data_IF_019859685852
#
_entry.id   IF_019859685852
#
_cell.length_a   1.000
_cell.length_b   1.000
_cell.length_c   1.000
_cell.angle_alpha   90.00
_cell.angle_beta   90.00
_cell.angle_gamma   90.00
#
_symmetry.space_group_name_H-M   'P 1'
#
loop_
_entity.id
_entity.type
_entity.pdbx_description
1 polymer ?
#
# COMPACT_ATOMS: atom_id res chain seq x y z
N UNK A 1 1.99 27.32 -5.24
CA UNK A 1 3.39 26.30 -4.59
C UNK A 1 3.17 25.33 -6.37
N UNK A 2 4.57 24.94 -6.83
CA UNK A 2 4.29 24.05 -8.13
C UNK A 2 4.09 22.93 -6.94
N UNK A 3 3.21 21.87 -7.62
CA UNK A 3 2.87 20.56 -7.43
C UNK A 3 4.16 19.83 -7.20
N UNK A 4 3.95 18.96 -6.14
CA UNK A 4 4.93 17.95 -5.49
C UNK A 4 4.37 16.68 -5.89
N UNK A 5 3.59 15.84 -6.40
CA UNK A 5 2.92 14.83 -5.87
C UNK A 5 2.83 14.40 -7.31
N UNK A 6 3.37 13.18 -8.02
CA UNK A 6 2.89 12.18 -9.09
C UNK A 6 1.97 10.80 -8.30
N UNK A 7 1.03 10.28 -8.81
CA UNK A 7 -0.05 9.19 -8.41
C UNK A 7 0.18 8.36 -10.03
N UNK A 8 0.04 6.92 -9.54
CA UNK A 8 0.53 5.59 -9.84
C UNK A 8 -1.09 5.07 -9.47
N UNK A 9 -1.97 4.79 -10.19
CA UNK A 9 -3.01 3.90 -10.31
C UNK A 9 -2.72 2.51 -11.42
N UNK A 10 -2.88 1.50 -11.23
CA UNK A 10 -2.48 -0.17 -11.82
C UNK A 10 -3.34 -0.71 -12.10
N UNK A 11 -3.77 -0.89 -12.61
CA UNK A 11 -5.81 -1.19 -13.62
C UNK A 11 -5.18 -2.43 -14.29
N UNK A 12 -6.42 -3.36 -14.35
CA UNK A 12 -6.58 -5.00 -15.13
C UNK A 12 -8.15 -5.37 -14.93
N UNK A 13 -8.66 -4.99 -16.59
CA UNK A 13 -9.78 -5.29 -16.21
C UNK A 13 -10.74 -4.69 -15.08
N UNK A 14 -10.46 -3.66 -15.05
CA UNK A 14 -11.01 -2.32 -13.77
C UNK A 14 -12.33 -1.80 -14.51
N UNK A 15 -13.08 -2.05 -13.95
CA UNK A 15 -14.61 -1.03 -14.52
C UNK A 15 -14.10 0.53 -14.53
N UNK A 16 -14.71 1.35 -15.69
CA UNK A 16 -14.17 2.63 -15.91
C UNK A 16 -14.71 3.74 -15.05
N UNK A 17 -16.13 3.38 -14.17
CA UNK A 17 -16.83 4.19 -13.33
C UNK A 17 -15.82 3.73 -11.89
N UNK A 18 -15.06 2.59 -11.86
CA UNK A 18 -15.15 2.55 -10.60
C UNK A 18 -12.87 3.65 -10.58
N UNK A 19 -12.47 3.58 -11.69
CA UNK A 19 -11.14 4.21 -12.12
C UNK A 19 -11.24 5.80 -11.84
N UNK A 20 -12.74 6.13 -12.55
CA UNK A 20 -13.17 7.36 -12.72
C UNK A 20 -13.49 8.17 -11.03
N UNK A 21 -13.85 7.57 -10.69
CA UNK A 21 -14.26 7.75 -9.02
C UNK A 21 -12.81 7.95 -8.50
N UNK A 22 -11.81 7.48 -8.60
CA UNK A 22 -9.99 7.44 -8.28
C UNK A 22 -9.74 8.67 -8.52
N UNK A 23 -10.33 8.47 -10.10
CA UNK A 23 -9.55 9.99 -10.48
C UNK A 23 -9.34 11.19 -10.14
N UNK A 24 -11.22 10.85 -10.12
CA UNK A 24 -11.61 12.35 -9.45
C UNK A 24 -10.89 13.04 -7.78
N UNK A 25 -11.36 11.75 -6.96
CA UNK A 25 -10.24 12.19 -5.61
C UNK A 25 -9.29 12.69 -6.16
N UNK A 26 -7.83 12.44 -6.50
CA UNK A 26 -6.72 12.64 -6.86
C UNK A 26 -6.83 13.74 -7.47
N UNK A 27 -7.26 14.22 -8.62
CA UNK A 27 -7.48 15.16 -9.53
C UNK A 27 -7.78 17.00 -8.45
N UNK A 28 -9.00 16.42 -7.55
CA UNK A 28 -9.08 17.58 -6.71
C UNK A 28 -7.99 18.39 -5.80
N UNK A 29 -6.93 17.51 -5.83
CA UNK A 29 -5.37 17.96 -4.89
C UNK A 29 -4.85 19.12 -6.19
N UNK A 30 -4.26 20.01 -5.70
CA UNK A 30 -3.53 21.22 -6.38
C UNK A 30 -2.12 20.75 -6.14
N UNK A 31 -1.63 19.54 -4.97
CA UNK A 31 -0.35 18.91 -5.27
C UNK A 31 -0.21 17.83 -6.14
N UNK A 32 -0.78 17.28 -7.12
CA UNK A 32 -1.02 16.63 -8.09
C UNK A 32 -0.44 16.99 -9.61
N UNK A 33 0.87 16.41 -9.95
CA UNK A 33 1.73 17.61 -10.89
C UNK A 33 1.05 16.08 -12.26
N UNK A 34 1.10 14.77 -11.71
CA UNK A 34 0.52 13.72 -12.88
C UNK A 34 0.32 12.47 -12.49
N UNK A 35 -0.77 12.06 -13.13
CA UNK A 35 -1.22 10.62 -12.48
C UNK A 35 -0.93 9.54 -13.64
N UNK A 36 -0.50 8.78 -13.47
CA UNK A 36 -0.21 7.73 -14.55
C UNK A 36 -1.15 6.39 -13.86
N UNK A 37 -1.84 6.55 -15.28
CA UNK A 37 -2.95 4.91 -15.61
C UNK A 37 -2.04 3.93 -15.86
N UNK A 38 -1.56 3.15 -15.04
CA UNK A 38 -0.87 1.82 -15.74
C UNK A 38 -1.54 0.93 -16.34
N UNK A 39 -2.22 0.26 -17.26
CA UNK A 39 -3.12 -0.49 -17.96
C UNK A 39 -2.36 -2.12 -18.26
N UNK A 40 -2.76 -3.10 -16.79
CA UNK A 40 -2.29 -4.41 -17.61
C UNK A 40 -3.80 -5.37 -17.82
N UNK A 41 -4.74 -4.57 -18.48
CA UNK A 41 -5.81 -5.50 -19.20
C UNK A 41 -5.00 -6.01 -20.77
N UNK A 42 -5.72 -7.25 -20.93
CA UNK A 42 -5.41 -7.80 -21.97
C UNK A 42 -5.98 -6.60 -23.19
N UNK A 43 -6.30 -5.82 -23.39
CA UNK A 43 -6.59 -4.87 -24.21
C UNK A 43 -6.57 -3.24 -23.84
N UNK A 44 -6.62 -2.62 -24.84
CA UNK A 44 -6.47 -1.10 -24.42
C UNK A 44 -7.99 -0.53 -24.32
N UNK A 45 -9.09 -1.24 -24.33
CA UNK A 45 -10.36 -0.64 -24.61
C UNK A 45 -10.53 0.07 -22.91
N UNK A 46 -10.07 0.20 -21.95
CA UNK A 46 -10.43 1.73 -20.78
C UNK A 46 -9.92 3.08 -21.40
N UNK A 47 -9.05 3.32 -22.47
CA UNK A 47 -8.16 4.26 -22.88
C UNK A 47 -9.30 4.98 -23.55
N UNK A 48 -10.31 4.38 -24.40
CA UNK A 48 -11.56 4.90 -24.96
C UNK A 48 -12.65 5.97 -24.00
N UNK A 49 -12.66 5.19 -22.59
CA UNK A 49 -13.57 5.42 -21.74
C UNK A 49 -13.02 6.34 -20.90
N UNK A 50 -11.50 6.75 -20.95
CA UNK A 50 -11.35 7.65 -19.74
C UNK A 50 -11.51 9.19 -20.15
N UNK A 51 -11.69 10.15 -19.05
CA UNK A 51 -11.65 11.37 -19.48
C UNK A 51 -10.10 12.06 -19.72
N UNK A 52 -9.89 12.60 -20.58
CA UNK A 52 -8.48 13.01 -20.74
C UNK A 52 -8.42 14.87 -20.02
N UNK A 53 -7.02 14.91 -19.57
CA UNK A 53 -7.10 15.70 -18.76
C UNK A 53 -5.67 15.39 -18.60
N UNK A 54 -5.05 17.09 -18.87
CA UNK A 54 -3.43 17.05 -19.24
C UNK A 54 -2.42 16.64 -18.11
N UNK A 55 -3.16 16.00 -17.01
CA UNK A 55 -2.41 15.43 -16.12
C UNK A 55 -2.44 14.18 -16.19
N UNK A 56 -3.47 13.73 -17.06
CA UNK A 56 -3.36 12.14 -16.64
C UNK A 56 -2.63 11.32 -17.75
N UNK A 57 -1.94 10.78 -17.64
CA UNK A 57 -0.85 9.93 -18.44
C UNK A 57 -1.07 8.56 -18.57
N UNK A 58 -1.83 7.61 -19.57
CA UNK A 58 -2.65 6.59 -19.71
C UNK A 58 -1.19 5.77 -20.71
N UNK A 59 -0.65 4.76 -19.92
CA UNK A 59 -0.13 3.47 -20.38
C UNK A 59 -0.19 2.27 -19.92
N UNK A 60 -0.53 1.57 -21.66
CA UNK A 60 -1.05 0.00 -21.76
C UNK A 60 0.47 -0.47 -21.62
N UNK A 61 0.30 -2.21 -21.28
CA UNK A 61 1.69 -2.49 -20.99
C UNK A 61 1.06 -4.19 -20.37
N UNK A 62 1.51 -4.74 -21.50
CA UNK A 62 1.82 -6.40 -20.20
C UNK A 62 1.63 -6.97 -18.96
N UNK A 63 1.29 -8.01 -18.50
CA UNK A 63 1.01 -7.67 -17.17
C UNK A 63 1.92 -8.61 -16.17
N UNK A 64 2.87 -7.58 -15.63
CA UNK A 64 3.69 -8.20 -15.34
C UNK A 64 3.59 -8.00 -13.72
N UNK A 65 3.08 -7.47 -13.17
CA UNK A 65 2.20 -8.01 -11.68
C UNK A 65 2.31 -6.23 -11.18
N UNK A 66 1.67 -6.21 -10.32
CA UNK A 66 1.19 -4.72 -9.22
C UNK A 66 2.72 -3.79 -8.95
N UNK A 67 3.92 -4.17 -9.04
CA UNK A 67 4.90 -3.50 -8.40
C UNK A 67 5.52 -2.96 -9.59
N UNK A 68 5.45 -3.82 -10.91
CA UNK A 68 6.12 -3.73 -11.80
C UNK A 68 5.29 -2.72 -12.70
N UNK A 69 4.13 -2.78 -12.54
CA UNK A 69 2.94 -1.41 -13.33
C UNK A 69 3.49 0.07 -12.40
N UNK A 70 3.56 -0.15 -11.40
CA UNK A 70 3.51 1.37 -10.46
C UNK A 70 4.94 1.88 -10.45
N UNK A 71 6.01 0.48 -10.66
CA UNK A 71 7.57 1.07 -10.94
C UNK A 71 7.95 1.97 -12.53
N UNK A 72 6.98 1.42 -13.36
CA UNK A 72 7.12 2.20 -14.70
C UNK A 72 6.53 3.81 -14.21
N UNK A 73 5.58 4.06 -13.39
CA UNK A 73 5.44 5.44 -12.72
C UNK A 73 6.39 6.03 -11.62
N UNK A 74 6.77 5.53 -11.10
CA UNK A 74 7.87 5.47 -10.39
C UNK A 74 9.02 5.89 -10.86
N UNK A 75 9.24 5.28 -11.81
CA UNK A 75 10.48 5.89 -12.52
C UNK A 75 10.42 7.21 -13.39
N UNK A 76 9.39 7.55 -13.86
CA UNK A 76 8.78 8.91 -14.40
C UNK A 76 9.06 10.12 -13.03
N UNK A 77 8.44 9.68 -12.12
CA UNK A 77 8.07 10.33 -11.32
C UNK A 77 9.95 10.94 -10.56
N UNK A 78 10.81 9.76 -10.26
CA UNK A 78 12.39 9.70 -10.25
C UNK A 78 12.93 10.52 -11.13
N UNK A 79 12.81 10.50 -12.60
CA UNK A 79 13.30 11.15 -13.44
C UNK A 79 12.94 12.76 -13.84
N UNK A 80 11.74 12.76 -13.67
CA UNK A 80 10.85 14.24 -13.72
C UNK A 80 11.37 14.94 -12.40
N UNK A 81 12.10 14.61 -11.06
CA UNK A 81 12.59 15.18 -9.82
C UNK A 81 11.31 15.48 -8.74
N UNK A 82 9.88 14.97 -9.27
CA UNK A 82 8.84 15.08 -8.19
C UNK A 82 9.24 14.55 -6.99
N UNK A 83 8.95 15.46 -5.96
CA UNK A 83 9.31 15.30 -4.54
C UNK A 83 8.81 13.66 -3.78
N UNK A 84 7.06 13.46 -4.59
CA UNK A 84 6.85 12.71 -3.77
C UNK A 84 5.72 11.49 -4.73
N UNK A 85 5.46 10.46 -4.60
CA UNK A 85 4.76 9.22 -5.12
C UNK A 85 3.99 9.03 -4.28
N UNK A 86 2.49 8.55 -5.00
CA UNK A 86 1.38 8.06 -4.22
C UNK A 86 1.28 6.96 -5.62
N UNK A 87 1.26 6.00 -4.72
CA UNK A 87 0.83 4.39 -5.49
C UNK A 87 -0.43 4.15 -4.65
N UNK A 88 -1.62 4.07 -5.22
CA UNK A 88 -3.13 3.65 -4.83
C UNK A 88 -4.00 2.78 -6.21
N UNK A 89 -5.00 1.60 -5.15
CA UNK A 89 -5.37 1.11 -6.01
C UNK A 89 -6.54 2.12 -6.20
N UNK A 90 -7.45 1.21 -7.82
CA UNK A 90 -8.41 2.17 -8.57
C UNK A 90 -9.28 2.01 -7.58
N UNK A 91 -10.06 0.93 -6.56
CA UNK A 91 -10.98 0.99 -5.72
C UNK A 91 -10.83 1.20 -4.39
N UNK A 92 -9.81 2.48 -4.48
CA UNK A 92 -9.69 3.79 -3.01
C UNK A 92 -10.43 5.17 -3.56
N UNK A 93 -11.00 5.57 -2.75
CA UNK A 93 -11.79 6.98 -2.22
C UNK A 93 -11.60 7.79 -1.10
N UNK A 94 -11.62 9.03 -1.46
CA UNK A 94 -11.77 9.47 0.04
C UNK A 94 -12.79 10.75 -0.57
N UNK A 95 -13.28 11.70 0.73
CA UNK A 95 -13.43 13.18 0.09
C UNK A 95 -12.82 14.12 0.49
N UNK A 96 -12.80 15.36 0.00
CA UNK A 96 -12.60 16.64 0.29
C UNK A 96 -10.68 16.47 -0.22
N UNK A 97 -9.70 17.20 0.32
CA UNK A 97 -8.42 17.51 -0.42
C UNK A 97 -7.22 16.23 1.31
N UNK A 98 -7.07 15.38 0.42
CA UNK A 98 -6.14 14.82 1.49
C UNK A 98 -4.91 14.39 1.41
N UNK A 99 -4.08 14.85 0.01
CA UNK A 99 -2.84 14.81 -0.48
C UNK A 99 -2.12 16.11 -0.15
N UNK A 100 -2.69 17.01 0.18
CA UNK A 100 -2.59 18.65 0.80
C UNK A 100 -1.57 18.37 2.40
N UNK A 101 -2.56 18.07 2.95
CA UNK A 101 -1.77 17.53 4.53
C UNK A 101 -1.08 16.73 4.52
N UNK A 102 -1.19 15.44 3.31
CA UNK A 102 -0.33 14.55 3.62
C UNK A 102 1.43 15.42 2.98
N UNK A 103 1.11 15.89 2.24
CA UNK A 103 2.31 17.13 1.82
C UNK A 103 2.60 17.86 2.93
N UNK A 104 2.11 18.63 3.32
CA UNK A 104 2.35 19.36 4.52
C UNK A 104 3.38 18.47 5.78
N UNK A 105 2.61 17.62 5.98
CA UNK A 105 3.16 16.49 7.16
C UNK A 105 4.34 16.34 6.41
N UNK A 106 5.02 15.73 5.48
CA UNK A 106 6.31 15.26 4.65
C UNK A 106 7.34 15.97 4.67
N UNK A 107 6.98 17.46 4.96
CA UNK A 107 7.61 18.38 4.35
C UNK A 107 7.88 19.13 5.81
N UNK A 108 7.53 18.73 6.80
CA UNK A 108 7.83 19.09 8.30
C UNK A 108 8.82 17.92 8.92
N UNK A 109 8.32 16.84 8.44
CA UNK A 109 8.72 15.19 8.80
C UNK A 109 9.66 14.71 8.18
N UNK A 110 11.05 15.16 7.36
CA UNK A 110 11.91 14.78 6.78
C UNK A 110 12.55 13.19 6.50
N UNK A 111 12.56 12.72 7.80
CA UNK A 111 12.90 11.54 7.63
C UNK A 111 11.61 10.51 8.05
N UNK A 112 10.41 11.17 7.50
CA UNK A 112 9.45 9.70 6.85
C UNK A 112 9.97 9.94 5.30
N UNK A 113 9.61 8.33 5.16
CA UNK A 113 10.15 7.91 3.53
C UNK A 113 9.17 7.04 3.10
N UNK A 114 7.83 6.75 3.88
CA UNK A 114 6.98 6.11 3.69
C UNK A 114 5.49 6.52 4.36
N UNK A 115 4.22 6.76 4.14
CA UNK A 115 3.35 6.79 4.88
C UNK A 115 2.12 6.46 4.13
N UNK A 116 1.27 5.92 5.39
CA UNK A 116 -0.16 5.57 4.91
C UNK A 116 -1.60 6.02 5.95
N UNK A 117 -2.70 6.24 5.35
CA UNK A 117 -3.58 7.06 5.88
C UNK A 117 -4.46 5.92 6.81
N UNK A 118 -5.12 6.00 7.53
CA UNK A 118 -6.18 5.43 8.21
C UNK A 118 -7.31 4.79 6.80
N UNK A 119 -7.87 3.48 7.00
CA UNK A 119 -8.09 2.86 5.72
C UNK A 119 -9.65 2.18 6.30
N UNK A 120 -10.81 2.42 6.12
CA UNK A 120 -12.13 2.13 5.82
C UNK A 120 -12.37 1.01 5.19
N UNK A 121 -13.48 0.26 5.72
CA UNK A 121 -14.27 -0.46 4.90
C UNK A 121 -15.35 0.49 4.31
N UNK A 122 -16.41 0.52 2.77
CA UNK A 122 -17.27 1.07 2.81
C UNK A 122 -18.24 1.19 3.78
N UNK A 123 -18.47 0.30 4.47
CA UNK A 123 -19.38 -0.17 6.13
C UNK A 123 -18.81 1.11 7.19
N UNK A 124 -17.99 1.68 7.13
CA UNK A 124 -17.43 2.13 8.12
C UNK A 124 -16.34 1.23 8.98
N UNK A 125 -16.25 0.10 8.89
CA UNK A 125 -15.06 -0.90 9.48
C UNK A 125 -14.03 -0.46 9.33
N UNK A 126 -12.79 -0.44 10.27
CA UNK A 126 -11.66 0.03 9.88
C UNK A 126 -10.92 -1.48 9.21
N UNK A 127 -10.04 -0.92 8.07
CA UNK A 127 -9.29 -2.36 7.42
C UNK A 127 -7.77 -2.05 8.38
N UNK A 128 -7.52 -3.01 8.92
CA UNK A 128 -6.09 -3.08 9.34
C UNK A 128 -5.39 -2.79 8.33
N UNK A 129 -4.68 -1.88 7.86
CA UNK A 129 -3.79 -1.66 6.60
C UNK A 129 -2.66 -1.46 7.04
N UNK A 130 -1.96 -1.24 8.19
CA UNK A 130 -0.61 -1.56 9.30
C UNK A 130 -0.45 -2.84 9.50
N UNK A 131 0.44 -3.39 9.60
CA UNK A 131 0.73 -4.56 10.43
C UNK A 131 2.06 -5.39 10.78
N UNK A 132 2.12 -5.89 11.41
CA UNK A 132 3.86 -6.44 11.55
C UNK A 132 4.62 -7.31 10.23
N UNK A 133 5.34 -7.62 10.20
CA UNK A 133 6.24 -8.21 9.65
C UNK A 133 5.69 -9.78 9.38
N UNK A 134 5.89 -10.45 8.75
CA UNK A 134 4.68 -11.64 9.05
C UNK A 134 6.12 -12.73 9.16
N UNK A 135 5.82 -13.75 10.09
CA UNK A 135 6.39 -14.84 9.88
C UNK A 135 5.01 -15.77 9.08
N UNK A 136 6.31 -17.06 8.62
CA UNK A 136 5.03 -18.31 7.60
C UNK A 136 4.10 -18.77 8.38
N UNK A 137 3.88 -18.67 10.22
CA UNK A 137 2.81 -19.19 10.63
C UNK A 137 1.83 -18.36 10.46
N UNK A 138 2.25 -16.80 10.35
CA UNK A 138 1.06 -15.52 10.55
C UNK A 138 -0.16 -16.04 9.16
N UNK A 139 1.29 -16.25 7.69
CA UNK A 139 0.41 -16.65 6.31
C UNK A 139 0.14 -17.79 6.27
N UNK A 140 0.79 -18.90 6.90
CA UNK A 140 0.02 -20.53 6.37
C UNK A 140 -0.74 -20.64 7.60
N UNK A 141 -0.82 -20.33 8.96
CA UNK A 141 -1.90 -20.56 9.84
C UNK A 141 -3.52 -19.67 9.57
N UNK A 142 -3.53 -19.32 9.18
CA UNK A 142 -4.53 -18.14 8.73
C UNK A 142 -5.43 -19.63 8.08
N UNK A 143 -4.70 -20.18 7.01
CA UNK A 143 -5.58 -21.12 6.00
C UNK A 143 -5.67 -21.97 6.31
N UNK A 144 -4.68 -23.02 6.69
CA UNK A 144 -4.50 -24.30 7.34
C UNK A 144 -5.00 -24.99 8.95
N UNK A 145 -5.43 -23.56 9.82
CA UNK A 145 -5.49 -24.07 11.33
C UNK A 145 -7.19 -23.78 11.51
N UNK A 146 -7.61 -23.75 13.07
CA UNK A 146 -9.09 -23.67 12.82
C UNK A 146 -8.97 -22.19 13.24
N UNK A 147 -9.84 -21.19 13.35
CA UNK A 147 -9.97 -19.67 13.50
C UNK A 147 -9.77 -19.85 15.07
N UNK A 148 -10.11 -20.77 15.92
CA UNK A 148 -10.26 -20.55 17.44
C UNK A 148 -8.30 -20.59 17.59
N UNK A 149 -7.66 -21.25 17.22
CA UNK A 149 -6.39 -21.52 17.38
C UNK A 149 -5.32 -20.38 16.75
N UNK A 150 -5.91 -19.54 15.59
CA UNK A 150 -4.99 -18.43 15.06
C UNK A 150 -5.27 -16.99 15.41
N UNK A 151 -6.81 -16.80 16.26
CA UNK A 151 -7.24 -15.61 16.62
C UNK A 151 -6.28 -15.03 16.98
N UNK A 152 -6.12 -15.07 18.72
CA UNK A 152 -5.15 -14.12 19.65
C UNK A 152 -3.58 -13.52 18.88
N UNK A 153 -3.27 -14.91 17.61
CA UNK A 153 -2.26 -14.87 16.97
C UNK A 153 -2.46 -13.59 15.73
N UNK A 154 -3.56 -13.79 15.12
CA UNK A 154 -3.91 -12.64 13.49
C UNK A 154 -4.53 -11.58 14.81
N UNK A 155 -4.97 -10.94 15.98
CA UNK A 155 -5.23 -10.23 16.32
C UNK A 155 -3.80 -9.04 16.16
N UNK A 156 -2.82 -9.84 17.21
CA UNK A 156 -1.68 -9.76 17.24
C UNK A 156 -1.23 -8.98 16.20
N UNK A 157 -0.36 -9.66 14.45
CA UNK A 157 -0.51 -9.89 13.93
C UNK A 157 -1.13 -8.57 13.02
N UNK A 158 -2.17 -8.07 13.17
CA UNK A 158 -2.87 -7.12 12.61
C UNK A 158 -3.10 -5.85 13.64
N UNK A 159 -2.22 -6.04 14.56
CA UNK A 159 -2.15 -4.81 15.19
C UNK A 159 -3.48 -4.52 15.99
N UNK A 160 -4.29 -4.87 16.40
CA UNK A 160 -5.81 -5.14 16.62
C UNK A 160 -5.87 -4.09 17.93
N UNK A 161 -4.77 -4.33 18.92
CA UNK A 161 -4.68 -3.95 20.45
C UNK A 161 -4.08 -3.04 20.40
N UNK A 162 -3.36 -2.35 18.81
CA UNK A 162 -3.24 -0.84 18.57
C UNK A 162 -3.84 0.36 18.35
N UNK A 163 -3.60 1.83 19.09
CA UNK A 163 -4.85 2.98 19.10
C UNK A 163 -4.07 3.48 17.59
N UNK A 164 -5.55 2.99 16.72
CA UNK A 164 -5.13 3.51 15.27
C UNK A 164 -5.69 4.97 15.32
N UNK A 165 -5.99 5.75 15.69
CA UNK A 165 -6.57 7.26 16.20
C UNK A 165 -5.07 8.05 16.51
N UNK A 166 -4.21 7.28 16.03
CA UNK A 166 -2.49 7.83 16.68
C UNK A 166 -1.00 7.42 15.93
N UNK A 167 -0.53 8.70 15.58
CA UNK A 167 0.69 7.66 14.44
C UNK A 167 1.28 7.21 15.29
N UNK A 168 1.65 6.11 14.31
CA UNK A 168 2.78 4.90 14.48
C UNK A 168 4.12 4.86 13.48
N UNK A 169 4.85 4.29 13.72
CA UNK A 169 5.84 3.85 12.95
C UNK A 169 5.83 1.85 12.88
N UNK A 170 5.65 1.89 11.87
CA UNK A 170 4.88 0.38 11.18
C UNK A 170 5.92 -0.45 10.24
N UNK A 171 6.60 -1.06 10.17
CA UNK A 171 7.34 -1.75 9.04
C UNK A 171 6.73 -2.01 7.56
N UNK A 172 5.00 -2.47 7.98
CA UNK A 172 4.58 -2.94 6.89
C UNK A 172 3.17 -2.25 6.56
N UNK A 173 2.99 -1.64 5.76
CA UNK A 173 2.13 -1.12 5.06
C UNK A 173 1.55 -1.34 4.12
N UNK A 174 -0.10 -1.85 3.98
CA UNK A 174 -0.52 -2.43 2.70
C UNK A 174 -0.40 -1.26 1.69
N UNK A 175 -0.56 -2.10 0.30
CA UNK A 175 -0.01 -1.91 -0.95
C UNK A 175 -1.60 -0.81 -1.64
N UNK A 176 -2.43 -0.48 -1.14
CA UNK A 176 -3.86 0.26 -1.31
C UNK A 176 -3.84 1.63 -1.20
N UNK A 177 -2.55 2.29 -0.99
CA UNK A 177 -2.23 3.64 -0.36
C UNK A 177 -0.83 3.47 -0.04
N UNK A 178 -0.20 4.18 -0.57
CA UNK A 178 1.01 4.20 -0.06
C UNK A 178 1.74 5.57 -0.84
N UNK A 179 2.25 6.34 0.30
CA UNK A 179 2.59 7.71 -0.22
C UNK A 179 3.99 7.99 0.11
N UNK A 180 5.32 7.97 -0.80
CA UNK A 180 6.30 7.76 -1.12
C UNK A 180 7.21 9.08 -0.51
N UNK A 181 8.04 9.16 -0.11
CA UNK A 181 9.15 10.41 -0.65
C UNK A 181 10.48 9.89 -1.65
N UNK A 182 10.43 10.27 -2.59
CA UNK A 182 11.18 9.85 -3.62
C UNK A 182 12.61 9.71 -3.35
N UNK A 183 13.20 10.44 -2.69
CA UNK A 183 14.46 10.00 -2.31
C UNK A 183 14.66 8.67 -1.29
N UNK A 184 14.03 8.43 -0.43
CA UNK A 184 13.42 6.99 -0.38
C UNK A 184 13.52 5.84 -1.18
N UNK A 185 12.66 6.27 -2.24
CA UNK A 185 12.26 5.35 -3.17
C UNK A 185 14.15 5.38 -3.84
N UNK A 186 14.87 6.56 -3.93
CA UNK A 186 16.10 6.32 -4.77
C UNK A 186 16.88 5.51 -3.36
N UNK A 187 17.02 5.79 -2.70
CA UNK A 187 18.11 5.09 -1.45
C UNK A 187 17.81 3.34 -1.38
N UNK A 188 16.67 3.34 -1.48
CA UNK A 188 16.16 1.84 -1.02
C UNK A 188 15.53 1.06 -2.20
N UNK A 189 15.26 1.61 -3.07
CA UNK A 189 14.89 0.79 -4.53
C UNK A 189 13.44 0.65 -4.65
N UNK A 190 13.12 0.44 -5.84
CA UNK A 190 11.48 0.11 -6.36
C UNK A 190 11.28 -0.81 -5.73
N UNK A 191 9.88 -1.23 -5.88
CA UNK A 191 9.32 -2.54 -6.08
C UNK A 191 10.23 -3.62 -6.77
N UNK A 192 10.19 -4.53 -6.07
CA UNK A 192 10.72 -6.21 -6.52
C UNK A 192 10.09 -6.63 -7.40
N UNK A 193 10.04 -6.48 -8.62
CA UNK A 193 9.68 -6.56 -9.83
C UNK A 193 9.37 -8.34 -9.60
N UNK A 194 10.22 -9.00 -9.35
CA UNK A 194 10.41 -10.60 -8.83
C UNK A 194 8.84 -11.08 -8.20
N UNK A 195 7.81 -10.49 -7.50
CA UNK A 195 6.68 -10.47 -6.75
C UNK A 195 5.55 -10.06 -7.77
N UNK A 196 4.74 -10.96 -8.50
CA UNK A 196 3.90 -10.60 -9.59
C UNK A 196 2.67 -9.87 -8.49
N UNK A 197 2.34 -10.19 -7.34
CA UNK A 197 1.46 -9.59 -6.45
C UNK A 197 1.41 -10.40 -4.90
N UNK A 198 1.22 -9.84 -4.10
CA UNK A 198 0.70 -9.66 -2.30
C UNK A 198 2.44 -9.04 -1.88
N UNK A 199 3.16 -9.93 -1.63
CA UNK A 199 4.14 -9.47 -0.89
C UNK A 199 5.29 -8.40 -1.28
N UNK A 200 5.14 -7.61 -2.31
CA UNK A 200 5.76 -6.38 -2.80
C UNK A 200 5.95 -5.38 -1.77
N UNK A 201 4.25 -5.35 -1.17
CA UNK A 201 4.04 -4.30 -0.35
C UNK A 201 4.90 -4.15 1.21
N UNK A 202 5.19 -5.84 1.38
CA UNK A 202 5.53 -5.97 2.32
C UNK A 202 7.01 -5.81 2.22
N UNK A 203 7.54 -6.24 1.12
CA UNK A 203 9.17 -5.85 0.76
C UNK A 203 9.77 -4.62 0.43
N UNK A 204 8.94 -3.72 -0.10
CA UNK A 204 8.99 -2.01 0.17
C UNK A 204 9.00 -1.37 1.29
N UNK A 205 8.08 -1.57 1.68
CA UNK A 205 8.27 -1.09 3.39
C UNK A 205 8.79 -1.32 4.60
N UNK A 206 9.37 -2.98 4.34
CA UNK A 206 10.28 -3.37 5.05
C UNK A 206 11.82 -2.47 4.61
N UNK A 207 11.95 -2.56 3.12
CA UNK A 207 13.22 -2.01 3.11
C UNK A 207 13.20 -0.52 3.28
N UNK A 208 12.46 0.32 2.98
CA UNK A 208 12.37 1.80 3.57
C UNK A 208 12.60 1.73 4.93
N UNK A 209 12.01 1.19 6.16
CA UNK A 209 11.82 0.57 7.55
C UNK A 209 12.97 0.84 7.87
N UNK A 210 14.46 0.28 7.27
CA UNK A 210 15.69 0.34 7.98
C UNK A 210 16.14 1.61 8.05
N UNK A 211 15.61 2.59 6.95
CA UNK A 211 16.23 3.88 6.63
C UNK A 211 15.77 5.20 7.44
N UNK A 212 14.61 4.53 6.70
CA UNK A 212 13.33 6.00 6.79
C UNK A 212 11.87 5.29 7.77
N UNK A 213 11.60 6.45 8.32
CA UNK A 213 9.89 6.20 8.73
C UNK A 213 9.26 5.80 8.16
N UNK A 214 8.11 4.62 7.88
CA UNK A 214 7.06 4.04 7.60
C UNK A 214 6.47 4.35 9.19
N UNK A 215 5.48 5.66 8.04
CA UNK A 215 4.39 6.10 9.33
C UNK A 215 3.04 5.28 8.97
N UNK A 216 2.39 5.19 9.88
CA UNK A 216 1.08 4.94 10.09
C UNK A 216 0.34 6.40 10.71
N UNK A 217 -0.06 7.41 9.47
CA UNK A 217 -0.51 8.61 9.94
C UNK A 217 -2.62 8.91 9.79
N UNK A 218 -3.20 8.73 10.84
CA UNK A 218 -4.46 8.73 11.27
C UNK A 218 -5.22 9.69 11.12
N UNK A 219 -4.39 11.12 10.86
CA UNK A 219 -5.21 12.32 10.54
C UNK A 219 -5.53 12.77 9.07
N UNK A 220 -5.69 11.64 8.01
CA UNK A 220 -6.31 11.08 7.12
C UNK A 220 -6.95 10.00 6.66
N UNK A 221 -8.28 10.21 6.22
CA UNK A 221 -9.12 8.71 5.99
C UNK A 221 -9.40 8.64 4.67
N UNK A 222 -9.06 7.27 3.90
CA UNK A 222 -9.75 6.92 2.56
C UNK A 222 -10.91 5.34 2.77
N UNK A 223 -11.56 5.40 1.85
CA UNK A 223 -12.19 3.95 1.90
C UNK A 223 -12.13 3.40 0.86
N UNK A 224 -11.53 2.07 1.17
CA UNK A 224 -10.89 1.14 0.43
C UNK A 224 -12.39 -0.05 -0.17
N UNK A 225 -12.57 -0.33 -1.40
CA UNK A 225 -13.85 -0.82 -1.60
C UNK A 225 -13.38 -2.43 -2.38
N UNK A 226 -12.19 -2.83 -1.46
CA UNK A 226 -11.84 -4.20 -1.36
C UNK A 226 -12.35 -5.25 -1.71
N UNK A 227 -12.82 -5.66 -2.99
CA UNK A 227 -13.40 -7.06 -3.53
C UNK A 227 -11.93 -7.81 -3.27
N UNK A 228 -12.43 -9.02 -2.25
CA UNK A 228 -11.91 -10.15 -1.70
C UNK A 228 -11.26 -11.17 -3.14
N UNK A 229 -11.25 -10.55 -3.97
CA UNK A 229 -11.14 -11.65 -5.44
C UNK A 229 -10.04 -12.55 -5.25
N UNK A 230 -9.06 -12.39 -4.36
CA UNK A 230 -8.28 -13.76 -4.08
C UNK A 230 -8.75 -14.61 -3.71
N UNK A 231 -9.72 -14.74 -2.92
CA UNK A 231 -10.30 -15.91 -2.10
C UNK A 231 -10.64 -16.83 -2.89
N UNK A 232 -11.13 -16.48 -4.28
CA UNK A 232 -11.90 -17.51 -5.22
C UNK A 232 -11.90 -17.63 -5.74
N UNK A 233 -10.05 -17.45 -6.53
CA UNK A 233 -9.27 -17.98 -7.61
C UNK A 233 -8.02 -18.57 -7.39
N UNK A 234 -8.10 -19.84 -7.83
CA UNK A 234 -7.10 -20.53 -7.35
C UNK A 234 -5.51 -20.21 -8.20
N UNK A 235 -5.79 -19.70 -9.44
CA UNK A 235 -4.28 -19.00 -10.12
C UNK A 235 -4.18 -17.95 -9.19
N UNK A 236 -4.84 -16.65 -8.63
CA UNK A 236 -4.07 -16.10 -7.63
C UNK A 236 -3.58 -16.74 -6.51
N UNK A 237 -4.31 -17.56 -5.84
CA UNK A 237 -3.94 -18.67 -4.58
C UNK A 237 -2.14 -19.17 -5.00
N UNK A 238 -2.18 -19.95 -5.99
CA UNK A 238 -0.97 -20.15 -6.54
C UNK A 238 0.56 -19.10 -6.54
N UNK A 239 -0.21 -17.87 -7.05
CA UNK A 239 0.76 -16.90 -7.52
C UNK A 239 1.13 -16.33 -5.95
N UNK A 240 0.01 -16.39 -5.00
CA UNK A 240 0.24 -15.82 -3.61
C UNK A 240 1.38 -16.42 -2.82
N UNK A 241 0.90 -17.82 -2.79
CA UNK A 241 1.49 -18.98 -2.32
C UNK A 241 3.11 -19.20 -2.74
N UNK A 242 3.44 -19.16 -3.92
CA UNK A 242 4.90 -19.16 -4.11
C UNK A 242 5.63 -17.73 -3.93
N UNK A 243 4.71 -16.59 -3.74
CA UNK A 243 5.42 -15.09 -3.82
C UNK A 243 5.70 -15.17 -2.46
N UNK A 244 5.08 -15.95 -1.38
CA UNK A 244 5.47 -16.09 0.02
C UNK A 244 6.59 -16.84 0.22
N UNK A 245 6.78 -17.74 -0.58
CA UNK A 245 8.05 -18.51 -0.56
C UNK A 245 9.11 -17.75 -1.15
N UNK A 246 9.19 -17.09 -2.40
CA UNK A 246 10.31 -16.13 -2.51
C UNK A 246 10.30 -15.20 -1.13
N UNK A 247 9.19 -14.59 -0.93
CA UNK A 247 9.42 -13.68 0.55
C UNK A 247 10.35 -14.51 1.37
N UNK A 248 9.95 -15.13 1.67
CA UNK A 248 10.91 -15.76 2.78
C UNK A 248 12.08 -16.31 2.56
N UNK A 249 12.43 -16.93 1.42
CA UNK A 249 13.50 -16.93 0.68
C UNK A 249 14.43 -15.63 0.39
N UNK A 250 14.18 -14.55 0.59
CA UNK A 250 14.96 -13.49 0.83
C UNK A 250 15.31 -13.08 1.80
N UNK A 251 14.36 -13.17 2.77
CA UNK A 251 14.36 -12.36 3.99
C UNK A 251 14.40 -13.31 5.33
N UNK A 252 14.33 -15.02 4.87
CA UNK A 252 14.48 -15.92 5.93
C UNK A 252 13.30 -16.42 6.53
N UNK A 253 13.39 -17.15 6.74
CA UNK A 253 11.52 -18.03 6.78
C UNK A 253 11.62 -18.43 8.30
N UNK A 254 12.59 -18.75 9.26
CA UNK A 254 12.57 -18.94 11.02
C UNK A 254 13.78 -18.08 11.71
N UNK A 255 14.62 -16.99 10.86
CA UNK A 255 16.25 -16.91 11.85
C UNK A 255 16.27 -15.79 11.35
N UNK A 256 15.18 -14.80 11.10
CA UNK A 256 15.27 -13.08 10.56
C UNK A 256 15.31 -12.94 12.25
N UNK A 257 16.58 -11.77 11.95
CA UNK A 257 16.62 -11.21 13.11
C UNK A 257 16.33 -9.72 12.38
N UNK A 258 16.22 -9.06 12.05
CA UNK A 258 15.39 -7.58 11.51
C UNK A 258 13.64 -7.87 11.54
N UNK A 259 12.93 -9.04 11.29
CA UNK A 259 11.95 -9.12 11.37
C UNK A 259 11.57 -8.94 12.81
N UNK A 260 12.54 -9.18 13.75
CA UNK A 260 12.18 -9.60 15.48
C UNK A 260 12.39 -8.45 15.55
N UNK A 261 13.54 -7.44 15.33
CA UNK A 261 14.03 -6.45 15.79
C UNK A 261 12.59 -5.55 15.71
N UNK A 262 12.11 -5.56 14.47
CA UNK A 262 11.23 -4.17 13.82
C UNK A 262 9.89 -4.86 14.85
N UNK A 263 9.53 -5.78 14.62
CA UNK A 263 8.02 -6.55 15.19
C UNK A 263 7.97 -5.96 16.82
N UNK A 264 9.60 -6.07 17.38
CA UNK A 264 9.83 -5.68 19.19
C UNK A 264 9.60 -4.47 19.23
N UNK A 265 10.11 -3.31 18.50
CA UNK A 265 10.36 -1.99 18.14
C UNK A 265 9.04 -1.83 18.23
N UNK A 266 7.90 -2.04 17.14
CA UNK A 266 6.52 -1.69 17.44
C UNK A 266 5.52 -1.50 18.34
N UNK A 267 6.19 -2.55 19.48
CA UNK A 267 5.56 -3.53 19.80
C UNK A 267 5.64 -2.84 21.15
N UNK A 268 6.99 -2.00 21.22
CA UNK A 268 7.17 -1.37 22.32
C UNK A 268 6.47 0.32 22.47
N UNK A 269 6.51 0.92 21.39
CA UNK A 269 6.37 2.22 20.85
C UNK A 269 5.14 2.53 20.43
N UNK A 270 4.05 1.68 20.12
CA UNK A 270 3.17 2.09 19.51
C UNK A 270 1.90 2.06 20.40
N UNK A 271 1.27 3.08 20.51
CA UNK A 271 -0.18 3.48 21.11
C UNK A 271 -0.94 2.45 21.42
N UNK A 272 -1.46 1.84 22.84
CA UNK A 272 -2.12 1.29 22.95
C UNK A 272 -3.39 1.44 23.35
N UNK A 273 -4.76 0.84 22.70
CA UNK A 273 -6.16 0.89 23.27
C UNK A 273 -6.49 -0.22 24.40
N UNK A 274 -7.03 0.02 25.14
CA UNK A 274 -7.82 -0.91 26.14
C UNK A 274 -9.16 -1.57 25.51
N UNK A 275 -10.17 -0.62 24.46
CA UNK A 275 -11.03 -0.92 23.89
C UNK A 275 -10.68 -0.60 22.07
N UNK A 276 -10.43 -1.65 21.77
CA UNK A 276 -9.85 -1.60 20.41
C UNK A 276 -11.20 -1.69 19.43
N UNK A 277 -11.07 -1.03 18.15
CA UNK A 277 -12.09 -0.63 17.25
C UNK A 277 -12.51 -2.14 16.82
N UNK A 278 -13.82 -2.26 16.21
CA UNK A 278 -13.96 -3.04 15.19
C UNK A 278 -13.68 -2.90 13.69
N UNK A 279 -12.60 -4.19 13.86
CA UNK A 279 -11.70 -4.39 12.31
C UNK A 279 -11.41 -5.01 11.50
N UNK A 280 -11.31 -5.04 10.42
CA UNK A 280 -10.78 -6.74 9.66
C UNK A 280 -9.58 -6.28 8.92
N UNK A 281 -9.03 -7.42 8.72
CA UNK A 281 -8.35 -7.89 7.39
C UNK A 281 -7.79 -9.02 6.93
#
# INVERSE_FOLDING_TARGET
MKPSTAVSIVVHKTPPEQLQKALECVLRSPEVESVFVVDNSPDNSLEKSMVTADRIYYIHVDNNGFGAGHNIAIRQTLNRHIPYHLVMNADVAWEGDIISPIVRFMNEHQQVGLLSPKVRYPDGVLQYACRMLPTPLDLFAKRFLPKKLTEKRMKRYLLAGIDHDKPFNVPYLLGSFLFFRSDALRSEGLFDERFFMYPEDIDISRRIHRHWDTLFWPEVEITHHHAAASRKNRRMFRIHFFNMIRYFNKWGWFFDKERRLFNRQLLSSAPRTENPPPGRG
#
